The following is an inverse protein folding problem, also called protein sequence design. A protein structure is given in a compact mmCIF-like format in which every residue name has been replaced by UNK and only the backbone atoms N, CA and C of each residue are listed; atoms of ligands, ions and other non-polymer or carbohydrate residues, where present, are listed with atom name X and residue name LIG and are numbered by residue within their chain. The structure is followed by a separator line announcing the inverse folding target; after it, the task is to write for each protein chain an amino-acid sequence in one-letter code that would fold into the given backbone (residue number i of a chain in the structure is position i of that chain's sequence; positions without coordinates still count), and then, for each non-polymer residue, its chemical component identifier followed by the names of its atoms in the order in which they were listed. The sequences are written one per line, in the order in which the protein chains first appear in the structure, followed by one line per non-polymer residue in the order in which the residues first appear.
data_IF_953537160360
#
_entry.id   IF_953537160360
#
_cell.length_a   1.000
_cell.length_b   1.000
_cell.length_c   1.000
_cell.angle_alpha   90.00
_cell.angle_beta   90.00
_cell.angle_gamma   90.00
#
_symmetry.space_group_name_H-M   'P 1'
#
loop_
_entity.id
_entity.type
_entity.pdbx_description
1 polymer ?
#
# COMPACT_ATOMS: atom_id res chain seq x y z
N UNK A 1 -8.91 49.40 53.35
CA UNK A 1 -7.80 48.18 53.54
C UNK A 1 -7.99 46.63 53.31
N UNK A 2 -7.71 45.81 52.93
CA UNK A 2 -7.34 44.31 52.42
C UNK A 2 -8.15 43.89 51.12
N UNK A 3 -7.03 44.45 50.12
CA UNK A 3 -7.00 43.57 49.05
C UNK A 3 -6.33 42.53 49.09
N UNK A 4 -6.45 41.75 47.79
CA UNK A 4 -5.58 40.97 47.67
C UNK A 4 -4.53 39.94 48.43
N UNK A 5 -5.35 38.54 48.39
CA UNK A 5 -4.23 37.05 48.51
C UNK A 5 -5.38 35.90 48.16
N UNK A 6 -5.14 35.58 47.05
CA UNK A 6 -6.05 34.59 46.16
C UNK A 6 -5.63 34.38 44.93
N UNK A 7 -4.80 34.18 44.40
CA UNK A 7 -4.18 34.22 43.11
C UNK A 7 -3.21 33.28 42.71
N UNK A 8 -3.06 31.98 43.19
CA UNK A 8 -1.53 31.16 43.39
C UNK A 8 -2.00 30.16 43.55
N UNK A 9 -2.81 29.35 43.11
CA UNK A 9 -2.67 27.41 43.28
C UNK A 9 -3.71 26.80 42.07
N UNK A 10 -3.43 27.26 40.91
CA UNK A 10 -4.87 26.33 40.00
C UNK A 10 -3.91 27.01 38.62
N UNK A 11 -2.14 26.25 38.74
CA UNK A 11 -1.65 25.53 37.84
C UNK A 11 -1.60 24.21 37.93
N UNK A 12 -2.66 23.47 37.52
CA UNK A 12 -2.71 22.49 37.12
C UNK A 12 -2.41 22.06 35.89
N UNK A 13 -0.76 21.62 36.15
CA UNK A 13 -0.34 21.21 35.11
C UNK A 13 -0.98 19.79 34.42
N UNK A 14 -1.93 20.17 33.57
CA UNK A 14 -2.57 18.94 32.53
C UNK A 14 -1.73 18.05 31.65
N UNK A 15 -0.47 17.27 32.57
CA UNK A 15 0.05 16.63 31.58
C UNK A 15 -0.56 15.17 31.29
N UNK A 16 -0.84 16.14 29.37
CA UNK A 16 -1.37 14.95 28.47
C UNK A 16 -0.36 14.07 28.75
N UNK A 17 -0.57 12.51 28.68
CA UNK A 17 0.27 11.76 28.10
C UNK A 17 0.30 12.13 26.48
N UNK A 18 1.18 12.00 25.61
CA UNK A 18 1.41 12.49 24.15
C UNK A 18 1.27 10.96 23.95
N UNK A 19 -0.06 10.48 23.31
CA UNK A 19 0.05 9.26 22.75
C UNK A 19 0.37 9.49 21.26
N UNK A 20 1.82 8.40 21.00
CA UNK A 20 2.25 8.82 19.51
C UNK A 20 1.51 7.40 18.66
N UNK A 21 1.02 8.11 17.49
CA UNK A 21 0.83 7.12 16.37
C UNK A 21 2.12 7.17 15.13
N UNK A 22 2.52 5.95 14.58
CA UNK A 22 2.90 5.98 13.55
C UNK A 22 2.67 4.72 12.59
N UNK A 23 2.63 5.12 11.38
CA UNK A 23 2.29 4.41 10.22
C UNK A 23 3.35 3.87 9.51
N UNK A 24 2.91 2.40 9.38
CA UNK A 24 4.01 1.70 8.44
C UNK A 24 3.17 0.87 7.37
N UNK A 25 4.40 0.48 6.22
CA UNK A 25 3.39 0.56 4.71
C UNK A 25 3.67 -0.77 4.25
N UNK A 26 3.69 -2.04 4.30
CA UNK A 26 4.64 -3.44 3.89
C UNK A 26 3.44 -3.26 2.27
N UNK A 27 4.66 -3.27 1.26
CA UNK A 27 4.15 -3.40 -0.15
C UNK A 27 4.89 -5.02 -0.81
N UNK A 28 3.92 -5.60 -1.62
CA UNK A 28 4.14 -6.77 -1.63
C UNK A 28 3.95 -6.97 -3.69
N UNK A 29 5.01 -7.09 -4.22
CA UNK A 29 4.94 -6.33 -5.81
C UNK A 29 3.85 -7.99 -6.25
N UNK A 30 3.72 -7.79 -7.66
CA UNK A 30 3.57 -9.13 -8.26
C UNK A 30 3.98 -10.46 -8.26
N UNK A 31 5.41 -9.89 -8.15
CA UNK A 31 6.37 -11.31 -8.22
C UNK A 31 7.05 -11.42 -6.65
N UNK A 32 5.81 -11.17 -6.13
CA UNK A 32 5.61 -11.65 -4.61
C UNK A 32 6.83 -11.13 -3.68
N UNK A 33 8.00 -10.18 -4.55
CA UNK A 33 9.19 -9.60 -3.67
C UNK A 33 8.69 -8.14 -2.80
N UNK A 34 8.81 -8.61 -1.26
CA UNK A 34 8.47 -6.98 -0.90
C UNK A 34 9.59 -5.90 -1.37
N UNK A 35 8.75 -4.91 -1.48
CA UNK A 35 8.97 -3.22 -1.62
C UNK A 35 10.04 -3.46 -0.11
N UNK A 36 11.70 -2.79 0.15
CA UNK A 36 11.96 -2.97 1.84
C UNK A 36 12.15 -1.63 1.57
N UNK A 37 11.28 -0.95 2.98
CA UNK A 37 11.75 0.36 3.34
C UNK A 37 12.91 0.95 4.09
N UNK A 38 12.53 1.68 4.77
CA UNK A 38 13.83 2.46 5.90
C UNK A 38 13.29 2.02 7.34
N UNK A 39 11.95 1.62 7.71
CA UNK A 39 11.85 1.38 9.28
C UNK A 39 12.87 0.02 9.46
N UNK A 40 13.77 0.58 11.12
CA UNK A 40 14.50 -0.43 11.48
C UNK A 40 13.36 -0.72 12.98
N UNK A 41 12.50 -0.68 13.25
CA UNK A 41 11.50 -0.81 14.46
C UNK A 41 11.29 -1.91 14.33
N UNK A 42 11.13 -2.93 15.57
CA UNK A 42 11.03 -4.20 15.76
C UNK A 42 9.28 -4.63 15.58
N UNK A 43 9.51 -5.76 14.81
CA UNK A 43 8.05 -5.97 14.26
C UNK A 43 7.70 -5.37 13.09
N UNK A 44 8.75 -4.47 12.44
CA UNK A 44 8.23 -3.51 11.59
C UNK A 44 9.19 -3.16 10.43
N UNK A 45 10.00 -4.43 10.75
CA UNK A 45 11.14 -4.15 9.73
C UNK A 45 11.56 -3.94 8.31
N UNK A 46 12.25 -2.74 7.84
CA UNK A 46 11.93 -3.21 6.02
C UNK A 46 10.60 -2.78 5.47
N UNK A 47 9.52 -2.09 5.96
CA UNK A 47 8.05 -1.21 6.21
C UNK A 47 9.04 0.24 6.30
N UNK A 48 7.82 0.46 5.19
CA UNK A 48 8.02 2.10 4.43
C UNK A 48 7.57 2.46 5.43
N UNK A 49 8.17 3.56 6.52
CA UNK A 49 7.67 4.71 7.48
C UNK A 49 6.60 5.60 6.64
N UNK A 50 5.35 5.57 7.10
CA UNK A 50 4.08 6.49 6.25
C UNK A 50 4.48 8.06 7.51
N UNK A 51 4.42 9.01 6.73
CA UNK A 51 4.69 10.40 7.21
C UNK A 51 2.54 10.91 7.26
N UNK A 52 2.36 10.35 6.61
CA UNK A 52 1.10 10.77 5.96
C UNK A 52 0.03 10.06 5.09
N UNK A 53 -1.42 9.70 5.68
CA UNK A 53 -2.07 8.41 4.85
C UNK A 53 -3.36 9.81 4.90
N UNK A 54 -3.50 9.71 3.19
CA UNK A 54 -4.76 10.61 2.93
C UNK A 54 -5.71 9.05 2.21
N UNK A 55 -7.09 9.03 2.25
CA UNK A 55 -7.90 8.17 1.56
C UNK A 55 -8.20 7.42 2.05
N UNK A 56 -8.73 5.94 1.82
CA UNK A 56 -9.01 4.52 2.36
C UNK A 56 -9.82 4.63 3.52
N UNK A 57 -11.32 5.09 3.37
CA UNK A 57 -12.02 5.51 4.44
C UNK A 57 -13.69 5.39 3.74
N UNK A 58 -13.50 4.97 2.35
CA UNK A 58 -14.78 4.61 1.47
C UNK A 58 -14.80 3.61 0.78
N UNK A 59 -15.54 3.59 -0.27
CA UNK A 59 -15.50 2.13 -1.07
C UNK A 59 -14.72 2.84 -2.62
N UNK A 60 -13.97 3.76 -2.87
CA UNK A 60 -12.94 3.88 -3.69
C UNK A 60 -11.85 2.75 -3.83
N UNK A 61 -11.17 2.12 -3.04
CA UNK A 61 -10.08 1.85 -2.73
C UNK A 61 -8.54 3.07 -3.28
N UNK A 62 -8.77 4.01 -2.91
CA UNK A 62 -7.85 5.15 -3.38
C UNK A 62 -7.49 5.46 -1.79
N UNK A 63 -5.90 5.44 -2.38
CA UNK A 63 -5.11 6.09 -1.23
C UNK A 63 -3.75 6.86 -1.52
N UNK A 64 -3.31 7.87 -0.66
CA UNK A 64 -2.31 8.65 -1.02
C UNK A 64 -0.96 8.04 0.22
N UNK A 65 -0.24 7.72 0.50
CA UNK A 65 0.84 7.93 1.13
C UNK A 65 2.01 8.52 0.74
N UNK A 66 2.26 9.68 2.07
CA UNK A 66 3.20 10.43 1.76
C UNK A 66 4.32 9.68 3.21
N UNK A 67 5.59 9.70 2.21
CA UNK A 67 6.71 8.94 2.67
C UNK A 67 7.97 9.83 2.56
N UNK A 68 9.17 9.29 3.56
CA UNK A 68 10.34 10.16 3.38
C UNK A 68 10.92 9.34 2.18
N UNK A 69 11.27 10.83 0.96
CA UNK A 69 12.18 10.53 0.38
C UNK A 69 13.60 9.58 -0.13
N UNK A 70 13.29 8.70 -0.38
CA UNK A 70 14.51 7.54 -0.44
C UNK A 70 14.73 6.44 -1.30
N UNK A 71 15.64 5.21 -1.32
CA UNK A 71 15.60 4.61 -2.99
C UNK A 71 14.45 3.79 -3.14
N UNK A 72 13.92 3.37 -2.16
CA UNK A 72 12.47 2.44 -2.21
C UNK A 72 11.47 3.52 -3.09
N UNK A 73 11.54 4.28 -3.15
CA UNK A 73 10.40 5.34 -3.95
C UNK A 73 10.95 5.23 -5.70
N UNK A 74 12.11 5.20 -5.94
CA UNK A 74 12.38 4.51 -7.36
C UNK A 74 11.64 3.49 -7.90
N UNK A 75 11.66 2.96 -7.12
CA UNK A 75 10.34 1.75 -7.34
C UNK A 75 8.86 2.03 -7.59
N UNK A 76 8.74 2.64 -7.38
CA UNK A 76 6.89 3.29 -7.33
C UNK A 76 6.87 3.45 -8.67
N UNK A 77 7.94 4.69 -8.94
CA UNK A 77 7.70 5.34 -10.03
C UNK A 77 8.00 4.63 -11.07
N UNK A 78 9.26 3.67 -11.20
CA UNK A 78 9.19 2.54 -11.77
C UNK A 78 7.35 1.68 -12.63
N UNK A 79 6.69 1.65 -11.31
CA UNK A 79 5.92 0.98 -11.56
C UNK A 79 5.02 1.48 -12.50
N UNK A 80 4.62 3.06 -12.17
CA UNK A 80 3.59 3.68 -13.02
C UNK A 80 4.08 3.67 -14.49
N UNK A 81 5.14 3.93 -15.03
CA UNK A 81 5.34 3.65 -16.54
C UNK A 81 4.84 2.29 -17.08
N UNK A 82 4.70 1.43 -16.07
CA UNK A 82 4.55 -0.25 -16.37
C UNK A 82 2.69 -0.14 -17.06
N UNK A 83 2.72 0.13 -18.02
CA UNK A 83 0.99 -0.03 -18.74
C UNK A 83 1.26 -1.60 -19.12
N UNK A 84 0.32 -2.36 -18.79
CA UNK A 84 0.84 -3.47 -19.41
C UNK A 84 1.43 -4.03 -21.18
N UNK A 85 2.28 -4.31 -20.69
CA UNK A 85 2.83 -4.52 -21.68
C UNK A 85 2.00 -5.54 -22.99
N UNK A 86 1.31 -5.16 -23.81
CA UNK A 86 1.08 -6.43 -24.91
C UNK A 86 2.38 -6.29 -25.82
N UNK A 87 2.68 -8.06 -25.66
CA UNK A 87 3.62 -8.44 -26.22
C UNK A 87 2.46 -8.46 -27.73
N UNK A 88 3.32 -6.96 -28.66
CA UNK A 88 3.14 -6.87 -29.88
C UNK A 88 4.35 -8.02 -30.72
N UNK A 89 3.59 -9.11 -31.13
CA UNK A 89 3.91 -10.17 -31.49
C UNK A 89 4.85 -9.25 -32.81
N UNK A 90 6.19 -9.52 -32.63
CA UNK A 90 6.66 -9.13 -33.95
C UNK A 90 6.81 -9.65 -34.83
N UNK A 91 6.12 -8.67 -35.79
CA UNK A 91 5.69 -9.38 -37.46
C UNK A 91 6.83 -9.88 -37.64
N UNK A 92 7.69 -10.83 -38.14
CA UNK A 92 8.47 -11.33 -38.35
C UNK A 92 8.61 -10.58 -39.55
N UNK A 93 9.99 -9.34 -39.76
CA UNK A 93 9.98 -9.14 -41.23
C UNK A 93 10.49 -9.91 -42.19
N UNK A 94 9.71 -10.09 -43.17
CA UNK A 94 9.61 -11.23 -44.42
C UNK A 94 11.00 -11.33 -45.49
N UNK A 95 11.68 -12.39 -44.52
CA UNK A 95 12.55 -13.33 -45.57
C UNK A 95 12.49 -13.36 -46.48
N UNK A 96 12.99 -12.82 -47.55
CA UNK A 96 13.02 -13.31 -48.82
C UNK A 96 13.57 -14.39 -48.67
N UNK A 97 12.60 -15.51 -49.16
CA UNK A 97 13.20 -16.55 -49.44
C UNK A 97 13.63 -17.11 -50.83
N UNK A 98 14.83 -17.36 -51.28
CA UNK A 98 15.08 -17.49 -52.44
C UNK A 98 14.93 -19.71 -52.44
N UNK A 99 14.12 -19.41 -54.03
CA UNK A 99 13.92 -21.02 -53.99
C UNK A 99 14.85 -22.15 -53.72
N UNK A 100 13.97 -23.00 -53.01
CA UNK A 100 14.40 -24.74 -52.84
C UNK A 100 13.39 -25.86 -52.61
N UNK A 101 13.45 -26.94 -53.45
CA UNK A 101 12.46 -27.84 -52.97
C UNK A 101 12.30 -28.80 -52.13
N UNK A 102 10.77 -29.37 -51.63
CA UNK A 102 10.13 -30.07 -51.01
C UNK A 102 10.11 -30.89 -49.36
N UNK A 103 10.02 -30.78 -48.52
CA UNK A 103 9.40 -32.03 -47.62
C UNK A 103 8.19 -31.58 -46.96
N UNK A 104 6.58 -32.09 -47.18
CA UNK A 104 5.77 -31.67 -46.15
C UNK A 104 5.83 -32.60 -44.71
N UNK A 105 5.93 -31.74 -43.92
CA UNK A 105 5.91 -32.68 -42.76
C UNK A 105 4.18 -31.56 -42.16
N UNK A 106 3.63 -32.61 -42.02
CA UNK A 106 1.93 -32.04 -41.41
C UNK A 106 2.51 -31.20 -40.40
N UNK A 107 1.37 -30.36 -40.79
CA UNK A 107 0.75 -28.86 -39.65
C UNK A 107 0.13 -29.92 -38.41
N UNK A 108 0.33 -29.70 -37.30
CA UNK A 108 -0.50 -29.74 -36.30
C UNK A 108 -1.21 -28.76 -36.12
N UNK A 109 -2.76 -28.64 -35.83
CA UNK A 109 -3.35 -27.15 -35.46
C UNK A 109 -3.01 -26.97 -33.78
N UNK A 110 -2.55 -25.91 -34.20
CA UNK A 110 -2.17 -25.05 -32.91
C UNK A 110 -3.13 -24.68 -32.42
N UNK A 111 -3.79 -25.27 -31.39
CA UNK A 111 -4.73 -24.84 -30.12
C UNK A 111 -4.21 -23.48 -29.86
N UNK A 112 -5.12 -22.20 -30.51
CA UNK A 112 -4.95 -20.89 -30.12
C UNK A 112 -5.85 -20.70 -28.34
N UNK A 113 -4.81 -20.61 -27.87
CA UNK A 113 -5.31 -20.45 -26.27
C UNK A 113 -5.08 -18.90 -26.10
N UNK A 114 -6.56 -18.22 -26.14
CA UNK A 114 -6.47 -17.06 -26.27
C UNK A 114 -6.95 -16.87 -24.38
N UNK A 115 -5.67 -16.73 -24.22
CA UNK A 115 -5.67 -16.41 -22.66
C UNK A 115 -6.37 -15.26 -22.17
N UNK A 116 -7.46 -14.68 -21.85
CA UNK A 116 -7.52 -13.39 -21.38
C UNK A 116 -6.50 -12.39 -20.59
N UNK A 117 -6.32 -11.32 -21.05
CA UNK A 117 -5.39 -10.08 -20.74
C UNK A 117 -5.96 -10.20 -19.15
N UNK A 118 -5.08 -10.64 -18.05
CA UNK A 118 -5.59 -10.34 -16.77
C UNK A 118 -4.93 -8.87 -16.83
N UNK A 119 -5.56 -7.67 -16.56
CA UNK A 119 -4.88 -6.42 -16.13
C UNK A 119 -3.68 -6.92 -14.71
N UNK A 120 -2.24 -7.01 -15.19
CA UNK A 120 -1.28 -7.51 -13.97
C UNK A 120 -1.11 -5.92 -13.44
N UNK A 121 -1.30 -6.82 -11.90
CA UNK A 121 -1.28 -5.26 -11.11
C UNK A 121 0.24 -5.42 -10.40
N UNK A 122 0.85 -4.47 -10.99
CA UNK A 122 2.54 -4.45 -10.14
C UNK A 122 2.45 -4.56 -8.83
N UNK A 123 1.93 -4.60 -8.02
CA UNK A 123 1.68 -4.35 -6.77
C UNK A 123 0.56 -5.70 -6.37
N UNK A 124 0.61 -6.73 -5.73
CA UNK A 124 -0.40 -7.68 -5.60
C UNK A 124 -0.97 -7.56 -4.18
N UNK A 125 -0.18 -7.17 -3.32
CA UNK A 125 -0.91 -6.15 -1.98
C UNK A 125 0.19 -5.35 -0.95
N UNK A 126 -0.85 -4.61 -0.12
CA UNK A 126 -0.76 -3.77 0.30
C UNK A 126 -1.14 -3.73 1.60
N UNK A 127 -0.13 -3.71 2.90
CA UNK A 127 -0.84 -3.82 4.10
C UNK A 127 -0.48 -2.73 4.73
N UNK A 128 -1.06 -1.81 5.34
CA UNK A 128 -0.95 -0.43 6.33
C UNK A 128 -1.67 -0.65 7.36
N UNK A 129 -0.34 -0.25 8.55
CA UNK A 129 -0.48 -0.79 9.69
C UNK A 129 -0.29 0.77 10.23
N UNK A 130 -1.64 1.02 11.22
CA UNK A 130 -1.42 2.30 12.13
C UNK A 130 -1.53 1.68 13.81
N UNK A 131 -0.35 2.03 14.00
CA UNK A 131 0.05 1.79 15.43
C UNK A 131 0.27 2.43 16.44
N UNK A 132 -0.18 2.56 17.64
CA UNK A 132 -0.14 3.79 19.01
C UNK A 132 0.90 3.04 20.03
N UNK A 133 1.32 4.21 20.40
CA UNK A 133 2.15 3.69 21.20
C UNK A 133 2.15 4.88 22.58
N UNK A 134 1.66 4.38 23.86
CA UNK A 134 1.80 5.42 25.15
C UNK A 134 3.02 4.76 26.09
N UNK A 135 3.64 5.95 26.16
CA UNK A 135 4.85 5.79 27.00
C UNK A 135 6.21 5.04 26.12
N UNK A 136 7.12 4.40 26.89
CA UNK A 136 7.98 3.35 26.42
C UNK A 136 7.40 2.56 26.13
N UNK A 137 6.26 1.97 26.20
CA UNK A 137 5.93 0.43 25.50
C UNK A 137 6.19 -0.16 24.40
N UNK A 138 6.24 -1.08 23.67
CA UNK A 138 5.82 -1.47 22.35
C UNK A 138 4.35 -0.86 21.72
N UNK A 139 4.22 -0.64 20.67
CA UNK A 139 3.42 -0.54 19.48
C UNK A 139 2.37 -1.22 19.60
N UNK A 140 1.25 -0.96 19.90
CA UNK A 140 0.11 -1.85 19.63
C UNK A 140 -0.72 -1.57 17.91
N UNK A 141 -0.90 -2.48 17.39
CA UNK A 141 -1.77 -2.30 16.15
C UNK A 141 -2.74 -2.09 16.15
N UNK A 142 -3.82 -0.57 16.03
CA UNK A 142 -4.99 -0.06 16.37
C UNK A 142 -5.83 -0.24 15.09
N UNK A 143 -5.15 0.02 13.97
CA UNK A 143 -5.96 -0.40 12.62
C UNK A 143 -5.18 -0.52 11.66
N UNK A 144 -5.31 -1.69 10.85
CA UNK A 144 -5.03 -1.91 9.40
C UNK A 144 -5.57 -1.66 8.30
N UNK A 145 -5.06 -0.89 7.35
CA UNK A 145 -5.32 -0.87 5.73
C UNK A 145 -5.36 -2.25 4.78
N UNK A 146 -5.93 -3.10 4.21
CA UNK A 146 -5.33 -3.61 3.44
C UNK A 146 -5.57 -3.36 1.61
N UNK A 147 -4.70 -3.33 0.90
CA UNK A 147 -4.79 -3.26 -0.75
C UNK A 147 -4.89 -4.52 -1.26
N UNK A 148 -5.31 -4.98 -2.09
CA UNK A 148 -5.18 -5.93 -3.08
C UNK A 148 -5.63 -5.08 -4.80
N UNK A 149 -4.37 -6.13 -5.43
CA UNK A 149 -4.53 -6.17 -7.15
C UNK A 149 -4.38 -4.36 -7.37
N UNK A 150 -3.32 -4.06 -7.05
CA UNK A 150 -2.74 -2.46 -6.92
C UNK A 150 -2.13 -1.28 -7.81
N UNK A 151 -2.57 -0.53 -8.38
CA UNK A 151 -1.78 0.06 -9.54
C UNK A 151 -1.33 1.10 -8.65
N UNK A 152 -0.18 1.69 -8.91
CA UNK A 152 0.49 3.53 -9.11
C UNK A 152 -0.45 4.21 -9.72
N UNK A 153 -0.95 4.98 -9.37
CA UNK A 153 -1.67 6.17 -10.04
C UNK A 153 -0.58 7.40 -10.26
N UNK A 154 -0.11 7.77 -9.19
CA UNK A 154 1.10 8.82 -9.20
C UNK A 154 1.96 8.95 -8.40
N UNK A 155 3.33 9.28 -8.12
CA UNK A 155 4.44 9.17 -7.52
C UNK A 155 4.85 10.73 -7.54
N UNK A 156 4.97 11.87 -6.88
CA UNK A 156 4.92 13.29 -7.15
C UNK A 156 6.00 13.49 -5.66
N UNK A 157 7.39 13.48 -5.91
CA UNK A 157 8.41 14.42 -4.99
C UNK A 157 8.20 15.47 -4.70
N UNK A 158 8.39 16.15 -3.43
CA UNK A 158 8.43 17.29 -2.58
C UNK A 158 9.61 17.31 -2.11
N UNK A 159 10.37 18.38 -2.87
CA UNK A 159 11.70 18.86 -2.45
C UNK A 159 12.28 19.10 -1.51
N UNK A 160 10.97 20.67 -1.41
CA UNK A 160 10.84 21.37 -0.23
C UNK A 160 10.67 20.65 1.43
N UNK A 161 10.06 19.71 1.33
CA UNK A 161 9.74 18.92 2.08
C UNK A 161 10.45 17.56 2.79
N UNK A 162 11.16 17.13 1.40
CA UNK A 162 11.88 15.81 1.24
C UNK A 162 11.16 14.49 1.60
N UNK A 163 9.69 14.81 1.51
CA UNK A 163 9.12 13.69 1.29
C UNK A 163 8.20 13.17 -0.26
N UNK A 164 7.90 12.23 -0.42
CA UNK A 164 7.38 11.56 -1.67
C UNK A 164 5.75 11.41 -1.61
N UNK A 165 5.02 11.96 -2.17
CA UNK A 165 3.64 11.36 -2.49
C UNK A 165 3.23 10.74 -3.47
N UNK A 166 2.73 9.08 -2.65
CA UNK A 166 2.52 7.84 -3.97
C UNK A 166 0.86 7.60 -3.73
N UNK A 167 0.30 7.83 -5.05
CA UNK A 167 -1.03 7.56 -4.75
C UNK A 167 -1.04 5.73 -5.32
N UNK A 168 -1.95 5.26 -4.68
CA UNK A 168 -2.49 3.52 -4.91
C UNK A 168 -3.92 4.02 -5.61
N UNK A 169 -4.08 2.88 -6.25
CA UNK A 169 -5.63 2.16 -6.59
C UNK A 169 -5.56 0.85 -6.54
N UNK A 170 -6.58 0.40 -6.05
CA UNK A 170 -6.82 -0.86 -5.50
C UNK A 170 -8.21 -1.15 -6.15
N UNK A 171 -7.92 -2.99 -6.45
CA UNK A 171 -9.41 -3.42 -6.72
C UNK A 171 -9.74 -3.81 -5.31
N UNK A 172 -9.41 -3.81 -4.21
CA UNK A 172 -10.29 -4.05 -3.21
C UNK A 172 -9.07 -3.21 -2.08
N UNK A 173 -10.57 -3.05 -1.87
CA UNK A 173 -9.75 -2.43 0.32
C UNK A 173 -10.69 -2.78 1.42
N UNK A 174 -9.95 -3.19 2.22
CA UNK A 174 -9.93 -4.10 3.46
C UNK A 174 -9.59 -3.61 4.61
N UNK A 175 -10.56 -2.85 6.00
CA UNK A 175 -9.99 -2.45 6.91
C UNK A 175 -10.44 -3.67 8.15
N UNK A 176 -9.28 -3.08 9.07
CA UNK A 176 -9.47 -4.26 10.69
C UNK A 176 -9.46 -2.95 11.84
N UNK A 177 -10.00 -3.56 12.44
CA UNK A 177 -10.32 -2.11 13.55
C UNK A 177 -9.63 -3.02 15.20
N UNK A 178 -8.89 -3.09 15.49
CA UNK A 178 -8.47 -3.72 17.01
C UNK A 178 -8.58 -2.53 17.85
N UNK A 179 -9.88 -2.73 18.62
CA UNK A 179 -10.49 -2.20 19.72
C UNK A 179 -9.50 -3.03 21.01
N UNK A 180 -9.29 -2.19 21.96
CA UNK A 180 -7.95 -2.33 23.08
C UNK A 180 -8.76 -1.73 24.13
N UNK A 181 -8.74 -2.68 25.39
CA UNK A 181 -9.11 -1.78 26.99
C UNK A 181 -8.25 -1.17 27.29
N UNK A 182 -8.33 -0.67 28.16
CA UNK A 182 -7.58 0.39 29.13
C UNK A 182 -6.28 -0.32 29.70
N UNK A 183 -6.79 -1.50 30.28
CA UNK A 183 -6.04 -3.27 30.99
C UNK A 183 -4.83 -3.45 29.44
N UNK A 184 -4.47 -2.78 27.72
CA UNK A 184 -3.58 -3.31 27.27
C UNK A 184 -4.28 -4.58 26.41
N UNK A 185 -5.55 -5.15 27.00
CA UNK A 185 -5.98 -6.33 26.65
C UNK A 185 -7.27 -5.97 25.20
N UNK A 186 -6.96 -7.28 24.24
CA UNK A 186 -7.72 -7.05 23.05
C UNK A 186 -9.05 -6.96 23.45
N UNK A 187 -10.12 -6.40 22.79
CA UNK A 187 -11.41 -6.81 23.55
C UNK A 187 -12.13 -7.34 21.75
N UNK A 188 -12.10 -6.57 21.12
CA UNK A 188 -12.73 -6.99 19.35
C UNK A 188 -12.12 -6.92 18.43
N UNK A 189 -11.83 -7.66 17.26
CA UNK A 189 -11.68 -7.08 16.29
C UNK A 189 -12.71 -7.16 14.92
N UNK A 190 -12.74 -6.20 14.63
CA UNK A 190 -13.82 -5.70 13.20
C UNK A 190 -13.32 -5.53 12.08
N UNK A 191 -14.00 -5.96 10.87
CA UNK A 191 -13.85 -6.52 10.08
C UNK A 191 -14.42 -5.37 8.53
N UNK A 192 -14.29 -5.03 7.87
CA UNK A 192 -14.82 -4.60 6.69
C UNK A 192 -14.39 -4.91 5.51
N UNK A 193 -14.62 -4.88 4.16
CA UNK A 193 -14.15 -4.69 2.96
C UNK A 193 -15.21 -4.61 1.75
N UNK A 194 -14.36 -4.24 1.25
CA UNK A 194 -14.99 -3.79 -0.58
C UNK A 194 -14.16 -4.11 -1.82
N UNK A 195 -14.94 -5.00 -2.15
CA UNK A 195 -14.79 -5.07 -3.99
C UNK A 195 -15.04 -4.47 -4.49
N UNK A 196 -14.34 -3.10 -5.26
CA UNK A 196 -14.68 -2.62 -6.19
C UNK A 196 -14.43 -2.58 -7.69
N UNK A 197 -14.70 -3.83 -8.00
CA UNK A 197 -14.68 -4.31 -9.08
C UNK A 197 -15.90 -5.04 -9.38
N UNK A 198 -16.81 -6.08 -8.20
CA UNK A 198 -17.81 -6.26 -8.00
C UNK A 198 -18.94 -5.32 -7.27
N UNK A 199 -18.64 -4.11 -6.55
CA UNK A 199 -19.49 -3.75 -5.70
C UNK A 199 -19.90 -4.16 -4.99
N UNK A 200 -19.61 -5.24 -4.40
CA UNK A 200 -19.60 -5.49 -3.28
C UNK A 200 -18.50 -5.72 -1.96
N UNK A 201 -19.09 -6.29 -0.93
CA UNK A 201 -18.50 -6.53 0.37
C UNK A 201 -17.31 -7.80 -0.28
N UNK A 202 -16.50 -7.73 0.29
CA UNK A 202 -14.98 -8.41 0.35
C UNK A 202 -15.17 -8.99 1.70
N UNK A 203 -14.91 -10.13 1.97
CA UNK A 203 -14.88 -10.70 3.33
C UNK A 203 -13.41 -11.77 3.32
N UNK A 204 -12.77 -11.67 2.62
CA UNK A 204 -11.92 -12.79 2.43
C UNK A 204 -10.78 -12.00 2.64
N UNK A 205 -9.99 -11.53 3.46
CA UNK A 205 -8.67 -10.37 3.56
C UNK A 205 -7.97 -11.22 5.28
#
# INVERSE_FOLDING_TARGET
MKTTFLLLAVLFTTSLFAQTTTIYGKVTKSDGIRVKGTSTYRGYEDQLIITNLAGGVDHTALIELEVPTSGYVGTFRNMMNTAPTQIVAVKAATTINLKSAATALAAIPAKTITTPLSAVFPISRIDISITSRTNNQMPILTRQIILEDVNVESCTDDIASGTSKIKFKANRIGWIYNNWGVDGKLRSTDKSGWDVVKGTAWTNF
#
